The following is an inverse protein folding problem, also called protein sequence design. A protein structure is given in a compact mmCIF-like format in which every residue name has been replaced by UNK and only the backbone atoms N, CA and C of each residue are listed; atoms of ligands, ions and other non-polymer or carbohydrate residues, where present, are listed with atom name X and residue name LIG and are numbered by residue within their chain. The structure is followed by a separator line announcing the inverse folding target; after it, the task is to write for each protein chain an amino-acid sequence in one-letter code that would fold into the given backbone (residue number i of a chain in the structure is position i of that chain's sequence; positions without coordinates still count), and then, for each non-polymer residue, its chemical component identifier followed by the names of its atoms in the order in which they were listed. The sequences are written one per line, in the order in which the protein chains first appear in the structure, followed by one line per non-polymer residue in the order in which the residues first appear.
data_IF_781864743364
#
_entry.id   IF_781864743364
#
_cell.length_a   1.000
_cell.length_b   1.000
_cell.length_c   1.000
_cell.angle_alpha   90.00
_cell.angle_beta   90.00
_cell.angle_gamma   90.00
#
_symmetry.space_group_name_H-M   'P 1'
#
loop_
_entity.id
_entity.type
_entity.pdbx_description
1 polymer ?
#
# COMPACT_ATOMS: atom_id res chain seq x y z
N UNK A 1 -9.21 6.59 19.77
CA UNK A 1 -8.46 6.68 18.50
C UNK A 1 -7.15 7.17 18.79
N UNK A 2 -5.78 6.37 18.78
CA UNK A 2 -4.61 7.43 18.73
C UNK A 2 -3.91 7.79 17.46
N UNK A 3 -3.89 9.16 17.76
CA UNK A 3 -3.80 10.38 16.67
C UNK A 3 -1.82 9.87 16.73
N UNK A 4 -1.63 9.23 15.43
CA UNK A 4 -0.57 8.87 14.65
C UNK A 4 0.01 10.00 14.12
N UNK A 5 0.67 10.42 14.88
CA UNK A 5 1.86 11.50 14.25
C UNK A 5 2.32 11.71 12.92
N UNK A 6 1.67 11.69 12.16
CA UNK A 6 2.44 11.74 10.16
C UNK A 6 3.05 12.78 10.21
N UNK A 7 4.03 12.52 9.80
CA UNK A 7 5.09 13.58 9.23
C UNK A 7 4.80 14.47 8.02
N UNK A 8 4.36 15.46 7.69
CA UNK A 8 4.12 16.19 6.81
C UNK A 8 5.41 16.40 5.72
N UNK A 9 6.14 15.84 6.12
CA UNK A 9 7.67 16.32 5.25
C UNK A 9 7.45 15.42 4.02
N UNK A 10 7.96 15.68 3.20
CA UNK A 10 8.90 14.90 1.55
C UNK A 10 9.98 14.40 2.25
N UNK A 11 10.10 13.23 2.41
CA UNK A 11 11.31 12.59 2.62
C UNK A 11 12.08 12.66 1.49
N UNK A 12 13.21 12.44 1.41
CA UNK A 12 14.41 12.68 0.42
C UNK A 12 14.49 11.29 -0.35
N UNK A 13 14.42 10.27 0.14
CA UNK A 13 14.39 8.82 -0.29
C UNK A 13 12.33 8.53 -0.83
N UNK A 14 11.93 9.16 -1.17
CA UNK A 14 10.85 8.71 -1.69
C UNK A 14 10.90 8.21 -3.02
N UNK A 15 12.04 8.42 -4.38
CA UNK A 15 11.74 7.42 -5.14
C UNK A 15 11.93 6.17 -5.02
N UNK A 16 13.53 5.73 -4.35
CA UNK A 16 14.01 4.21 -3.95
C UNK A 16 12.59 3.53 -3.48
N UNK A 17 11.92 3.61 -2.60
CA UNK A 17 10.35 2.80 -2.53
C UNK A 17 9.43 3.37 -3.35
N UNK A 18 8.92 4.20 -3.96
CA UNK A 18 8.20 3.96 -5.65
C UNK A 18 9.17 2.94 -6.37
N UNK A 19 10.41 3.07 -6.52
CA UNK A 19 10.82 1.75 -7.51
C UNK A 19 10.57 0.60 -6.31
N UNK A 20 10.89 0.37 -5.60
CA UNK A 20 10.12 -1.09 -4.24
C UNK A 20 8.75 -1.21 -4.34
N UNK A 21 8.01 -0.11 -4.41
CA UNK A 21 6.82 -0.95 -5.09
C UNK A 21 6.29 -0.98 -5.98
N UNK A 22 6.77 -0.37 -7.47
CA UNK A 22 6.64 -1.37 -8.50
C UNK A 22 7.31 -2.33 -9.04
N UNK A 23 8.12 -3.31 -8.29
CA UNK A 23 9.01 -4.25 -8.59
C UNK A 23 7.89 -5.76 -8.21
N UNK A 24 7.62 -5.94 -9.88
CA UNK A 24 6.45 -6.80 -9.93
C UNK A 24 6.77 -8.28 -9.05
N UNK A 25 8.13 -8.47 -9.44
CA UNK A 25 9.01 -9.83 -9.47
C UNK A 25 8.37 -9.98 -8.05
N UNK A 26 8.77 -9.46 -7.27
CA UNK A 26 9.20 -9.15 -5.60
C UNK A 26 7.54 -8.33 -5.24
N UNK A 27 7.29 -9.84 -4.54
CA UNK A 27 5.92 -9.20 -3.49
C UNK A 27 6.49 -8.02 -1.94
N UNK A 28 7.31 -8.76 -1.30
CA UNK A 28 8.00 -8.77 -0.17
C UNK A 28 8.30 -6.88 -0.72
N UNK A 29 9.17 -7.22 -1.71
CA UNK A 29 9.45 -5.05 -1.58
C UNK A 29 8.60 -4.75 -1.81
N UNK A 30 6.87 -4.96 -2.46
CA UNK A 30 5.86 -3.93 -2.27
C UNK A 30 5.70 -4.06 -0.92
N UNK A 31 5.66 -4.86 0.11
CA UNK A 31 5.44 -4.77 1.34
C UNK A 31 6.15 -3.98 1.93
N UNK A 32 7.27 -3.88 1.86
CA UNK A 32 8.86 -3.12 2.44
C UNK A 32 8.12 -1.78 2.09
N UNK A 33 7.83 -1.43 0.90
CA UNK A 33 7.19 -0.16 0.38
C UNK A 33 6.89 0.33 1.07
N UNK A 34 5.27 -0.47 1.33
CA UNK A 34 3.92 0.03 2.47
C UNK A 34 4.14 0.43 3.10
N UNK A 35 5.24 -0.68 4.05
CA UNK A 35 5.65 -0.22 5.50
C UNK A 35 6.31 1.14 5.80
N UNK A 36 7.43 1.50 4.58
CA UNK A 36 7.66 3.32 4.39
C UNK A 36 6.93 4.08 4.17
N UNK A 37 5.93 3.91 3.42
CA UNK A 37 5.26 5.00 2.58
C UNK A 37 4.10 5.13 3.66
N UNK A 38 3.61 4.49 4.60
CA UNK A 38 2.67 4.45 5.36
C UNK A 38 2.98 5.45 6.93
N UNK A 39 4.26 5.92 6.83
CA UNK A 39 4.86 6.35 7.82
C UNK A 39 4.55 8.20 7.88
N UNK A 40 4.55 8.59 6.70
CA UNK A 40 4.20 9.94 5.83
C UNK A 40 3.21 10.21 5.15
N UNK A 41 2.68 11.34 5.68
CA UNK A 41 1.11 11.79 4.97
C UNK A 41 1.60 12.81 3.91
N UNK A 42 2.15 12.31 2.87
CA UNK A 42 2.15 13.43 1.39
C UNK A 42 1.64 12.52 -0.01
N UNK A 43 1.30 13.57 -0.83
CA UNK A 43 0.52 13.03 -1.94
C UNK A 43 1.14 11.91 -2.51
N UNK A 44 2.41 11.68 -3.08
CA UNK A 44 3.55 10.78 -3.93
C UNK A 44 2.88 9.68 -3.33
N UNK A 45 3.07 9.15 -2.14
CA UNK A 45 2.80 8.30 -1.47
C UNK A 45 1.36 7.66 -1.13
N UNK A 46 0.47 8.25 -0.59
CA UNK A 46 -0.74 7.92 -0.77
C UNK A 46 -1.25 7.70 -2.36
N UNK A 47 -0.66 8.56 -3.20
CA UNK A 47 -1.21 7.84 -4.60
C UNK A 47 -0.39 6.48 -4.63
N UNK A 48 0.28 6.17 -4.29
CA UNK A 48 1.50 4.89 -4.78
C UNK A 48 0.52 3.62 -3.43
N UNK A 49 -0.03 4.52 -2.47
CA UNK A 49 -0.84 3.16 -1.56
C UNK A 49 -2.46 2.73 -2.54
N UNK A 50 -2.89 4.00 -3.31
CA UNK A 50 -3.97 4.04 -3.61
C UNK A 50 -4.18 2.90 -4.99
N UNK A 51 -2.80 3.07 -6.16
CA UNK A 51 -2.67 1.94 -6.58
C UNK A 51 -2.25 0.95 -6.19
N UNK A 52 -1.07 0.37 -5.39
CA UNK A 52 -0.95 -0.87 -4.89
C UNK A 52 -2.55 -1.70 -4.17
N UNK A 53 -3.52 -0.70 -3.77
CA UNK A 53 -4.57 -0.62 -3.03
C UNK A 53 -5.64 -1.73 -4.24
N UNK A 54 -5.34 -0.90 -5.35
CA UNK A 54 -6.87 -1.33 -6.93
C UNK A 54 -6.37 -2.23 -7.28
N UNK A 55 -4.48 -2.04 -7.70
CA UNK A 55 -4.03 -2.45 -9.21
C UNK A 55 -3.21 -4.12 -8.78
N UNK A 56 -2.91 -4.30 -7.31
CA UNK A 56 -1.67 -5.57 -7.41
C UNK A 56 -2.66 -6.81 -7.21
N UNK A 57 -1.94 -7.61 -7.96
CA UNK A 57 -2.54 -8.91 -7.67
C UNK A 57 -2.53 -9.83 -6.88
N UNK A 58 -1.60 -9.31 -5.81
CA UNK A 58 -0.98 -9.98 -4.62
C UNK A 58 -2.05 -9.49 -3.34
N UNK A 59 -3.07 -10.28 -2.71
CA UNK A 59 -4.52 -9.79 -2.44
C UNK A 59 -3.46 -8.80 -0.61
N UNK A 60 -2.70 -9.79 -0.18
CA UNK A 60 -1.51 -9.17 1.18
C UNK A 60 -1.32 -8.11 0.92
N UNK A 61 -1.08 -7.49 -0.15
CA UNK A 61 0.02 -6.44 -0.14
C UNK A 61 -1.60 -5.46 -1.03
N UNK A 62 -2.85 -5.42 -1.42
CA UNK A 62 -3.68 -4.53 -1.17
C UNK A 62 -3.90 -4.82 0.06
N UNK A 63 -4.20 -5.37 0.90
CA UNK A 63 -4.30 -5.28 2.01
C UNK A 63 -3.95 -4.41 2.67
N UNK A 64 -2.48 -4.46 2.70
CA UNK A 64 -1.73 -3.88 3.72
C UNK A 64 -1.71 -2.25 3.26
N UNK A 65 -1.90 -1.74 1.81
CA UNK A 65 -1.94 -0.37 1.14
C UNK A 65 -3.18 0.00 1.74
N UNK A 66 -4.52 -0.94 1.84
CA UNK A 66 -5.80 -0.95 2.55
C UNK A 66 -5.90 0.15 3.95
N UNK A 67 -4.95 -1.19 5.13
CA UNK A 67 -5.05 -0.66 6.45
C UNK A 67 -4.02 0.98 6.14
N UNK A 68 -2.91 0.85 5.58
CA UNK A 68 -2.33 2.01 5.42
C UNK A 68 -2.93 3.49 5.27
N UNK A 69 -3.73 3.57 4.03
CA UNK A 69 -4.94 4.20 3.82
C UNK A 69 -5.91 4.27 5.09
N UNK A 70 -6.54 3.41 5.88
CA UNK A 70 -7.45 3.70 6.75
C UNK A 70 -6.68 4.48 7.69
N UNK A 71 -5.54 4.04 8.25
CA UNK A 71 -4.88 5.07 9.28
C UNK A 71 -4.65 6.32 8.67
N UNK A 72 -4.24 6.48 7.56
CA UNK A 72 -4.27 8.01 7.41
C UNK A 72 -5.75 8.74 6.85
N UNK A 73 -6.73 8.29 7.39
CA UNK A 73 -8.61 8.65 7.33
C UNK A 73 -8.47 8.73 6.21
N UNK A 74 -8.23 7.89 5.28
CA UNK A 74 -8.70 8.17 3.68
C UNK A 74 -10.24 7.34 3.38
N UNK A 75 -11.10 7.55 2.65
CA UNK A 75 -12.26 6.95 2.49
C UNK A 75 -11.83 5.79 1.48
N UNK A 76 -11.60 4.44 1.81
CA UNK A 76 -10.88 3.48 1.34
C UNK A 76 -12.26 2.39 1.35
N UNK A 77 -12.11 1.28 0.08
CA UNK A 77 -13.17 0.50 0.21
C UNK A 77 -12.10 -1.06 -0.53
N UNK A 78 -11.81 -1.91 0.36
CA UNK A 78 -10.97 -3.09 -0.22
C UNK A 78 -11.74 -4.41 -1.00
N UNK A 79 -11.76 -4.07 -2.06
CA UNK A 79 -12.20 -5.43 -2.96
C UNK A 79 -12.21 -6.90 -2.45
N UNK A 80 -13.15 -7.68 -2.01
CA UNK A 80 -13.04 -9.04 -1.30
C UNK A 80 -12.18 -9.66 -2.24
N UNK A 81 -11.36 -10.48 -1.53
CA UNK A 81 -10.70 -11.54 -2.02
C UNK A 81 -11.27 -12.50 -2.62
N UNK A 82 -11.21 -12.68 -4.20
CA UNK A 82 -11.97 -13.72 -5.31
C UNK A 82 -12.07 -14.73 -4.66
N UNK A 83 -12.32 -15.42 -3.85
CA UNK A 83 -12.29 -17.20 -3.42
C UNK A 83 -12.11 -17.44 -5.33
N UNK A 84 -10.67 -18.07 -5.44
CA UNK A 84 -10.19 -19.11 -6.40
C UNK A 84 -11.01 -20.23 -6.35
N UNK A 85 -12.22 -20.38 -7.40
CA UNK A 85 -13.12 -21.87 -7.17
C UNK A 85 -12.04 -22.15 -7.56
N UNK A 86 -11.86 -23.16 -6.81
CA UNK A 86 -10.94 -24.56 -6.85
C UNK A 86 -11.29 -25.43 -8.13
N UNK A 87 -10.96 -24.39 -9.23
CA UNK A 87 -10.62 -25.65 -10.50
C UNK A 87 -9.55 -26.71 -10.14
N UNK A 88 -10.35 -27.42 -10.29
CA UNK A 88 -10.41 -29.10 -9.47
C UNK A 88 -9.83 -29.62 -11.02
N UNK A 89 -8.36 -29.56 -11.30
CA UNK A 89 -7.85 -30.38 -12.78
C UNK A 89 -8.43 -31.58 -12.48
#
# INVERSE_FOLDING_TARGET
MAKKDFENKKPNNIAEYINLANEISDYQSRLKAIGFLSKHRCFERKKELYRLMKTDRIFEVKEEAFRALQNFGEDVKLTKKRKESQLKL
#
